data_IF_812390036212
#
_entry.id   IF_812390036212
#
_cell.length_a   1.000
_cell.length_b   1.000
_cell.length_c   1.000
_cell.angle_alpha   90.00
_cell.angle_beta   90.00
_cell.angle_gamma   90.00
#
_symmetry.space_group_name_H-M   'P 1'
#
loop_
_entity.id
_entity.type
_entity.pdbx_description
1 polymer ?
#
# COMPACT_ATOMS: atom_id res chain seq x y z
N UNK A 1 3.31 -9.92 4.66
CA UNK A 1 3.60 -9.06 3.99
C UNK A 1 1.93 -9.33 3.44
N UNK A 2 1.14 -10.15 3.11
CA UNK A 2 0.12 -11.16 2.24
C UNK A 2 -1.31 -10.25 1.78
N UNK A 3 -1.51 -10.01 3.40
CA UNK A 3 -2.77 -9.08 3.19
C UNK A 3 -2.52 -7.60 4.50
N UNK A 4 -1.67 -7.46 4.46
CA UNK A 4 -1.32 -6.03 4.77
C UNK A 4 -1.46 -4.72 4.36
N UNK A 5 -1.13 -5.36 2.44
CA UNK A 5 -1.24 -4.46 1.60
C UNK A 5 -1.50 -5.52 0.24
N UNK A 6 -2.34 -5.82 -0.03
CA UNK A 6 -2.89 -6.89 -1.35
C UNK A 6 -3.04 -5.26 -1.75
N UNK A 7 -2.40 -5.32 -3.51
CA UNK A 7 -2.64 -4.12 -4.18
C UNK A 7 -3.75 -4.13 -4.42
N UNK A 8 -4.59 -3.22 -4.60
CA UNK A 8 -5.75 -3.20 -5.20
C UNK A 8 -6.10 -3.33 -6.77
N UNK A 9 -5.41 -4.00 -7.14
CA UNK A 9 -5.42 -4.52 -8.52
C UNK A 9 -6.97 -4.10 -9.06
N UNK A 10 -6.97 -2.83 -9.54
CA UNK A 10 -7.66 -2.52 -10.80
C UNK A 10 -8.36 -3.67 -11.69
N UNK A 11 -9.17 -4.04 -11.78
CA UNK A 11 -10.35 -4.25 -12.75
C UNK A 11 -9.61 -2.80 -13.82
N UNK A 12 -8.82 -3.09 -15.11
CA UNK A 12 -9.42 -2.07 -15.66
C UNK A 12 -10.49 -2.32 -16.25
N UNK A 13 -11.65 -2.02 -16.07
CA UNK A 13 -13.07 -2.85 -16.42
C UNK A 13 -13.50 -2.21 -17.49
N UNK A 14 -12.60 -1.16 -18.03
CA UNK A 14 -12.53 -0.65 -19.66
C UNK A 14 -11.31 -0.55 -20.16
N UNK A 15 -10.69 -1.72 -20.72
CA UNK A 15 -10.14 -1.62 -22.41
C UNK A 15 -11.25 -1.67 -22.74
N UNK A 16 -11.58 -0.18 -23.80
CA UNK A 16 -12.72 -0.04 -24.54
C UNK A 16 -12.66 -1.41 -25.47
N UNK A 17 -13.17 -2.30 -25.28
CA UNK A 17 -13.15 -3.33 -26.52
C UNK A 17 -13.90 -3.22 -27.69
N UNK A 18 -14.62 -1.94 -27.49
CA UNK A 18 -15.36 -1.36 -29.25
C UNK A 18 -14.17 -0.11 -29.88
N UNK A 19 -13.11 -0.04 -29.46
CA UNK A 19 -11.82 0.65 -30.14
C UNK A 19 -11.06 -0.05 -30.46
N UNK A 20 -11.11 -1.04 -30.50
CA UNK A 20 -9.67 -1.81 -31.12
C UNK A 20 -9.91 -2.43 -33.12
N UNK A 21 -9.62 -1.59 -33.36
CA UNK A 21 -8.64 -1.45 -35.12
C UNK A 21 -7.63 -1.94 -34.75
N UNK A 22 -7.84 -3.69 -35.42
CA UNK A 22 -6.33 -4.43 -34.84
C UNK A 22 -5.68 -3.71 -36.67
N UNK A 23 -4.79 -2.57 -36.90
CA UNK A 23 -4.28 -1.79 -37.98
C UNK A 23 -3.17 -1.57 -37.00
N UNK A 24 -2.05 -2.10 -37.27
CA UNK A 24 -0.72 -2.38 -37.50
C UNK A 24 0.15 -1.09 -37.14
N UNK A 25 0.44 -0.94 -35.92
CA UNK A 25 1.97 -0.54 -35.37
C UNK A 25 2.60 -0.71 -34.13
N UNK A 26 3.84 -1.41 -33.76
CA UNK A 26 4.21 -1.61 -32.67
C UNK A 26 4.88 -0.50 -32.03
N UNK A 27 4.31 0.35 -31.11
CA UNK A 27 4.37 1.20 -30.17
C UNK A 27 3.64 0.67 -28.80
N UNK A 28 4.06 0.39 -27.57
CA UNK A 28 3.10 0.54 -26.61
C UNK A 28 3.48 1.52 -25.91
N UNK A 29 2.64 2.66 -25.74
CA UNK A 29 2.57 3.77 -25.34
C UNK A 29 1.51 3.60 -24.42
N UNK A 30 1.79 3.50 -22.85
CA UNK A 30 0.54 3.57 -22.02
C UNK A 30 -0.77 4.96 -22.35
N UNK A 31 -2.05 4.89 -22.51
CA UNK A 31 -2.55 6.03 -22.96
C UNK A 31 -2.78 7.05 -21.73
N UNK A 32 -2.05 8.27 -22.18
CA UNK A 32 -2.27 8.76 -21.15
C UNK A 32 -3.60 9.83 -20.90
N UNK A 33 -4.73 9.18 -22.00
CA UNK A 33 -6.54 9.57 -22.22
C UNK A 33 -7.12 8.33 -21.70
N UNK A 34 -6.56 7.62 -21.06
CA UNK A 34 -8.02 6.96 -20.28
C UNK A 34 -8.93 7.39 -19.95
N UNK A 35 -9.66 8.62 -19.35
CA UNK A 35 -10.77 9.56 -19.35
C UNK A 35 -11.65 9.15 -20.46
N UNK A 36 -12.22 8.38 -20.30
CA UNK A 36 -13.80 7.96 -20.99
C UNK A 36 -14.32 9.33 -21.00
N UNK A 37 -14.30 10.18 -21.72
CA UNK A 37 -15.26 11.40 -22.10
C UNK A 37 -16.74 10.47 -23.08
N UNK A 38 -17.35 9.72 -22.34
CA UNK A 38 -18.58 9.64 -23.00
C UNK A 38 -19.32 11.25 -23.19
N UNK A 39 -20.38 11.35 -24.22
CA UNK A 39 -20.53 12.76 -23.98
C UNK A 39 -21.79 13.17 -23.02
N UNK A 40 -21.58 12.45 -21.67
CA UNK A 40 -22.93 12.59 -20.63
C UNK A 40 -21.71 13.19 -19.76
N UNK A 41 -21.00 12.88 -19.09
CA UNK A 41 -19.37 13.06 -18.26
C UNK A 41 -19.75 12.39 -17.13
N UNK A 42 -20.73 11.54 -16.62
CA UNK A 42 -21.19 11.29 -15.84
C UNK A 42 -20.52 9.55 -15.46
N UNK A 43 -20.36 8.93 -16.29
CA UNK A 43 -20.04 7.35 -15.82
C UNK A 43 -18.27 7.49 -15.90
N UNK A 44 -17.64 8.50 -16.38
CA UNK A 44 -15.90 8.70 -16.19
C UNK A 44 -15.48 8.57 -15.21
N UNK A 45 -16.74 9.00 -13.96
CA UNK A 45 -15.83 8.82 -12.81
C UNK A 45 -15.33 7.94 -11.51
N UNK A 46 -16.29 6.76 -12.73
CA UNK A 46 -16.14 5.22 -11.44
C UNK A 46 -15.13 4.51 -11.76
N UNK A 47 -14.13 5.22 -13.21
CA UNK A 47 -13.32 4.51 -14.10
C UNK A 47 -11.52 4.99 -12.74
N UNK A 48 -12.08 6.10 -11.97
CA UNK A 48 -10.70 7.01 -11.60
C UNK A 48 -10.10 6.38 -10.43
N UNK A 49 -10.20 4.70 -10.23
CA UNK A 49 -9.70 4.41 -8.74
C UNK A 49 -7.85 4.49 -9.03
N UNK A 50 -7.12 4.84 -10.17
CA UNK A 50 -5.83 4.55 -10.33
C UNK A 50 -5.30 5.22 -8.99
N UNK A 51 -5.77 6.30 -8.17
CA UNK A 51 -5.32 7.24 -7.78
C UNK A 51 -5.33 6.17 -6.29
N UNK A 52 -5.85 5.08 -5.67
CA UNK A 52 -5.97 4.53 -4.74
C UNK A 52 -4.75 3.42 -5.01
N UNK A 53 -4.94 2.56 -5.94
CA UNK A 53 -3.17 1.82 -6.52
C UNK A 53 -2.45 2.73 -6.35
N UNK A 54 -2.34 3.98 -6.73
CA UNK A 54 -0.93 4.52 -6.43
C UNK A 54 -0.27 4.62 -4.51
N UNK A 55 -1.36 5.15 -3.84
CA UNK A 55 -1.24 4.90 -2.39
C UNK A 55 -0.86 3.84 -1.90
N UNK A 56 -1.38 2.97 -2.79
CA UNK A 56 -0.91 1.31 -2.00
C UNK A 56 0.50 0.78 -2.24
N UNK A 57 1.04 1.49 -3.91
CA UNK A 57 2.67 1.23 -3.43
C UNK A 57 3.55 1.51 -2.50
N UNK A 58 2.72 2.90 -2.21
CA UNK A 58 3.45 3.67 -1.09
C UNK A 58 3.20 2.95 0.63
N UNK A 59 2.26 1.92 0.42
CA UNK A 59 1.89 1.42 1.62
C UNK A 59 2.86 0.18 1.57
N UNK A 60 2.71 -0.19 0.31
CA UNK A 60 4.07 -1.40 0.12
C UNK A 60 5.60 -1.06 0.72
N UNK A 61 6.19 0.09 0.65
CA UNK A 61 6.83 0.51 0.59
C UNK A 61 7.10 0.79 2.02
N UNK A 62 6.02 1.24 2.55
CA UNK A 62 6.22 1.53 4.38
C UNK A 62 6.33 0.48 4.93
N UNK A 63 5.55 -0.88 4.25
CA UNK A 63 5.86 -2.20 5.29
C UNK A 63 6.74 -2.85 5.22
N UNK A 64 7.42 -2.52 4.08
CA UNK A 64 8.63 -3.01 3.79
C UNK A 64 9.83 -2.62 4.69
N UNK A 65 9.90 -1.24 4.34
CA UNK A 65 10.72 -0.44 5.21
C UNK A 65 10.54 -0.63 6.82
N UNK A 66 9.49 -1.06 7.58
CA UNK A 66 9.40 -1.05 8.53
C UNK A 66 9.44 -2.20 9.14
N UNK A 67 9.40 -3.56 8.13
CA UNK A 67 9.96 -4.80 8.29
C UNK A 67 11.47 -5.02 8.39
N UNK A 68 12.15 -4.11 7.64
CA UNK A 68 13.58 -4.07 7.85
C UNK A 68 13.90 -3.55 9.01
N UNK A 69 13.32 -2.41 9.71
CA UNK A 69 13.94 -1.79 10.67
C UNK A 69 13.46 -2.22 12.06
N UNK A 70 12.27 -3.73 11.74
CA UNK A 70 12.42 -4.67 12.98
C UNK A 70 13.50 -5.60 13.38
N UNK A 71 14.29 -5.98 12.26
CA UNK A 71 15.12 -6.66 12.45
C UNK A 71 16.57 -6.11 12.42
N UNK A 72 16.59 -4.69 12.44
CA UNK A 72 17.83 -4.20 13.22
C UNK A 72 18.68 -4.28 14.62
N UNK A 73 19.70 -5.34 14.68
CA UNK A 73 20.14 -5.38 15.76
C UNK A 73 19.98 -7.02 16.33
N UNK A 74 19.35 -7.86 15.42
CA UNK A 74 18.90 -9.25 15.31
C UNK A 74 20.04 -9.94 15.47
N UNK A 75 21.22 -9.14 14.52
CA UNK A 75 22.60 -10.31 14.95
C UNK A 75 23.49 -9.29 15.00
N UNK A 76 24.46 -9.58 15.34
CA UNK A 76 25.81 -8.95 15.76
C UNK A 76 27.29 -9.45 14.74
N UNK A 77 27.80 -8.37 14.80
CA UNK A 77 29.18 -8.74 13.95
C UNK A 77 30.04 -9.76 14.90
N UNK A 78 30.77 -10.31 14.23
CA UNK A 78 31.50 -11.24 14.34
C UNK A 78 31.97 -12.26 13.41
N UNK A 79 33.30 -12.61 13.52
CA UNK A 79 34.17 -13.64 12.49
C UNK A 79 32.83 -15.18 12.71
N UNK A 80 33.01 -15.87 11.64
CA UNK A 80 31.85 -16.39 11.28
C UNK A 80 31.62 -17.79 12.32
N UNK A 81 32.84 -18.43 12.72
CA UNK A 81 33.12 -19.06 13.73
C UNK A 81 32.46 -18.95 15.69
N UNK A 82 32.21 -17.47 15.34
CA UNK A 82 31.45 -17.01 16.34
C UNK A 82 30.01 -17.29 16.19
N UNK A 83 29.56 -17.85 15.12
CA UNK A 83 27.74 -18.01 15.00
C UNK A 83 26.93 -16.42 15.21
N UNK A 84 27.29 -16.21 14.68
CA UNK A 84 26.78 -14.14 14.70
C UNK A 84 25.42 -14.32 14.27
N UNK A 85 25.08 -15.01 13.63
CA UNK A 85 23.28 -15.42 13.18
C UNK A 85 22.87 -16.61 14.10
N UNK A 86 23.02 -17.05 15.24
CA UNK A 86 22.70 -17.88 15.71
C UNK A 86 21.62 -18.31 16.35
N UNK A 87 20.97 -16.77 17.02
CA UNK A 87 19.31 -16.57 16.84
C UNK A 87 18.33 -17.08 15.77
N UNK A 88 18.73 -16.77 14.70
CA UNK A 88 17.96 -16.95 13.32
C UNK A 88 17.28 -18.45 13.20
N UNK A 89 17.93 -19.89 13.73
CA UNK A 89 17.37 -20.69 13.91
C UNK A 89 15.95 -21.17 14.84
N UNK A 90 16.40 -20.14 15.92
CA UNK A 90 15.07 -20.24 16.68
C UNK A 90 13.61 -19.04 16.32
N UNK A 91 14.11 -18.20 15.53
CA UNK A 91 13.40 -17.23 14.77
C UNK A 91 12.35 -17.87 13.86
N UNK A 92 11.00 -17.41 14.19
CA UNK A 92 9.42 -18.60 13.34
C UNK A 92 9.47 -18.02 11.92
N UNK A 93 10.51 -17.27 11.44
CA UNK A 93 10.81 -16.55 9.89
C UNK A 93 12.42 -16.69 9.78
N UNK A 94 13.25 -17.67 9.38
CA UNK A 94 14.26 -17.69 9.44
C UNK A 94 14.93 -17.55 8.04
N UNK A 95 13.99 -17.76 6.78
CA UNK A 95 14.29 -16.82 5.43
C UNK A 95 14.68 -15.84 5.17
N UNK A 96 14.04 -14.85 6.33
CA UNK A 96 14.63 -13.05 5.94
C UNK A 96 16.16 -13.48 6.54
N UNK A 97 16.69 -14.26 7.07
CA UNK A 97 18.37 -14.24 7.45
C UNK A 97 18.73 -14.89 6.57
N UNK A 98 18.84 -15.89 5.97
CA UNK A 98 18.86 -17.01 4.85
C UNK A 98 18.97 -16.23 3.20
N UNK A 99 17.52 -15.66 3.06
CA UNK A 99 17.72 -15.29 1.70
C UNK A 99 18.06 -13.66 1.67
N UNK A 100 17.73 -13.12 2.78
CA UNK A 100 17.51 -11.55 2.33
C UNK A 100 18.32 -10.67 3.17
N UNK A 101 19.54 -11.02 4.02
CA UNK A 101 19.97 -10.27 4.54
C UNK A 101 19.37 -9.48 5.83
N UNK A 102 18.60 -10.72 6.11
CA UNK A 102 17.63 -9.59 7.53
C UNK A 102 16.36 -8.50 6.53
N UNK A 103 16.05 -8.41 5.79
CA UNK A 103 15.25 -7.01 4.94
C UNK A 103 14.18 -8.59 4.83
N UNK A 104 12.44 -7.87 4.19
CA UNK A 104 11.45 -8.00 4.30
C UNK A 104 11.04 -9.18 3.14
N UNK A 105 10.73 -10.05 3.14
CA UNK A 105 10.23 -10.92 2.09
C UNK A 105 8.84 -10.60 1.50
N UNK A 106 8.59 -10.71 0.17
CA UNK A 106 7.01 -10.79 -0.46
C UNK A 106 6.67 -12.27 0.18
N UNK A 107 6.44 -12.66 1.13
CA UNK A 107 5.77 -13.33 1.94
C UNK A 107 4.31 -13.43 2.82
N UNK A 108 3.73 -14.41 3.48
CA UNK A 108 2.98 -14.16 4.30
C UNK A 108 3.75 -14.40 5.71
N UNK A 109 2.97 -14.23 6.83
CA UNK A 109 3.84 -14.65 8.37
C UNK A 109 3.69 -16.14 8.39
N UNK A 110 3.06 -16.94 7.76
CA UNK A 110 3.56 -18.23 7.33
C UNK A 110 4.85 -18.72 6.31
N UNK A 111 5.91 -18.22 5.94
CA UNK A 111 6.38 -18.06 4.80
C UNK A 111 5.76 -18.32 3.40
N UNK A 112 4.24 -17.90 3.23
CA UNK A 112 4.24 -18.82 1.89
C UNK A 112 4.19 -17.35 0.71
N UNK A 113 4.78 -17.36 -0.19
CA UNK A 113 4.69 -16.44 -1.48
C UNK A 113 3.72 -15.74 -1.20
N UNK A 114 3.57 -14.49 -1.71
CA UNK A 114 2.71 -13.62 -2.59
C UNK A 114 2.61 -14.37 -3.90
N UNK A 115 1.01 -14.29 -4.13
CA UNK A 115 0.99 -14.99 -5.44
C UNK A 115 -0.18 -14.00 -6.40
N UNK A 116 0.12 -14.51 -7.65
CA UNK A 116 -1.00 -13.28 -8.36
C UNK A 116 -2.37 -14.06 -8.41
N UNK A 117 -2.90 -15.05 -7.95
CA UNK A 117 -4.28 -15.36 -7.43
C UNK A 117 -4.92 -14.65 -5.82
N UNK A 118 -4.10 -14.01 -5.43
CA UNK A 118 -5.03 -13.07 -4.37
C UNK A 118 -5.57 -11.89 -5.38
N UNK A 119 -5.15 -11.68 -6.38
CA UNK A 119 -5.84 -10.25 -7.34
C UNK A 119 -7.28 -10.79 -7.78
N UNK A 120 -8.62 -10.58 -7.18
CA UNK A 120 -9.20 -10.47 -8.23
C UNK A 120 -9.91 -8.99 -8.90
N UNK A 121 -10.08 -9.80 -10.32
CA UNK A 121 -10.40 -8.45 -11.42
C UNK A 121 -11.31 -9.37 -12.00
N UNK A 122 -12.67 -8.82 -12.24
CA UNK A 122 -14.23 -9.81 -12.78
C UNK A 122 -14.09 -8.89 -14.15
N UNK A 123 -13.70 -7.60 -14.10
CA UNK A 123 -14.19 -6.76 -15.48
C UNK A 123 -16.07 -6.33 -15.14
N UNK A 124 -16.30 -6.82 -13.83
CA UNK A 124 -17.90 -6.23 -13.42
C UNK A 124 -17.45 -5.08 -12.49
N UNK A 125 -17.59 -4.02 -12.73
CA UNK A 125 -17.66 -3.07 -11.74
C UNK A 125 -18.73 -3.02 -10.11
N UNK A 126 -19.58 -3.64 -10.52
CA UNK A 126 -20.42 -3.41 -8.94
C UNK A 126 -19.44 -4.87 -8.05
N UNK A 127 -19.19 -5.76 -9.10
CA UNK A 127 -18.87 -6.78 -8.09
C UNK A 127 -17.09 -6.28 -7.93
N UNK A 128 -16.08 -6.03 -8.97
CA UNK A 128 -14.99 -5.17 -8.72
C UNK A 128 -14.92 -4.28 -7.05
N UNK A 129 -16.19 -3.74 -6.93
CA UNK A 129 -16.24 -2.73 -5.71
C UNK A 129 -16.33 -3.29 -4.79
N UNK A 130 -17.53 -4.12 -4.62
CA UNK A 130 -17.63 -5.28 -3.79
C UNK A 130 -16.25 -5.91 -3.21
N UNK A 131 -15.79 -6.43 -3.89
CA UNK A 131 -14.69 -7.03 -3.22
C UNK A 131 -13.65 -5.89 -2.61
N UNK A 132 -13.18 -4.84 -3.37
CA UNK A 132 -12.70 -4.08 -2.91
C UNK A 132 -13.17 -3.43 -1.12
N UNK A 133 -14.38 -3.40 -1.27
CA UNK A 133 -14.73 -3.05 -0.07
C UNK A 133 -14.53 -3.94 1.67
N UNK A 134 -14.82 -5.91 0.77
CA UNK A 134 -14.15 -6.84 1.39
C UNK A 134 -12.97 -7.07 1.63
N UNK A 135 -12.00 -6.43 0.75
CA UNK A 135 -10.57 -6.73 1.06
C UNK A 135 -10.07 -5.79 2.11
N UNK A 136 -10.46 -4.12 2.07
CA UNK A 136 -10.09 -3.07 2.92
C UNK A 136 -10.52 -3.74 4.33
N UNK A 137 -11.61 -4.11 4.90
CA UNK A 137 -11.91 -4.51 5.91
C UNK A 137 -11.60 -5.40 6.60
N UNK A 138 -11.05 -6.74 5.89
CA UNK A 138 -10.41 -7.70 6.15
C UNK A 138 -8.66 -7.48 6.42
N UNK A 139 -8.14 -6.56 5.77
CA UNK A 139 -7.18 -6.30 5.38
C UNK A 139 -6.45 -5.40 7.01
N UNK A 140 -8.64 -4.48 7.37
CA UNK A 140 -8.14 -3.41 8.28
C UNK A 140 -8.24 -4.76 9.69
N UNK A 141 -9.00 -5.81 9.55
CA UNK A 141 -9.37 -6.68 11.00
C UNK A 141 -7.65 -7.36 11.24
N UNK A 142 -6.82 -7.75 9.78
CA UNK A 142 -5.63 -8.28 10.05
C UNK A 142 -4.73 -7.32 10.66
N UNK A 143 -4.35 -6.19 10.59
CA UNK A 143 -3.57 -4.83 10.97
C UNK A 143 -3.98 -4.95 12.64
N UNK A 144 -5.37 -4.76 13.02
CA UNK A 144 -5.77 -4.68 14.22
C UNK A 144 -4.81 -6.00 14.78
N UNK A 145 -5.27 -7.11 14.57
CA UNK A 145 -4.73 -8.56 15.21
C UNK A 145 -2.92 -7.92 15.46
N UNK A 146 -2.80 -7.24 14.31
CA UNK A 146 -0.79 -7.78 14.19
C UNK A 146 -0.81 -6.99 15.20
N UNK A 147 -1.71 -5.51 15.55
CA UNK A 147 -1.59 -4.21 16.05
C UNK A 147 -1.21 -5.12 17.52
N UNK A 148 -2.25 -6.30 17.84
CA UNK A 148 -2.08 -6.87 19.46
C UNK A 148 -1.47 -7.62 19.58
N UNK A 149 -0.27 -8.58 18.39
CA UNK A 149 0.61 -9.48 18.87
C UNK A 149 1.84 -8.68 19.07
N UNK A 150 1.92 -7.37 18.98
CA UNK A 150 3.10 -6.45 18.85
C UNK A 150 3.27 -5.25 20.09
N UNK A 151 4.24 -4.62 20.95
CA UNK A 151 4.47 -3.56 21.33
C UNK A 151 5.49 -2.96 20.63
N UNK A 152 6.09 -3.41 20.02
CA UNK A 152 7.21 -2.30 18.96
C UNK A 152 6.88 -1.49 17.93
N UNK A 153 7.41 -0.45 18.55
CA UNK A 153 7.10 1.31 18.73
C UNK A 153 6.82 1.57 16.60
N UNK A 154 8.12 1.12 16.19
CA UNK A 154 7.89 1.22 14.91
C UNK A 154 6.58 0.37 13.72
N UNK A 155 6.49 -0.90 14.53
CA UNK A 155 5.42 -1.58 14.07
C UNK A 155 4.08 -1.16 14.61
N UNK A 156 3.76 -0.08 15.36
CA UNK A 156 2.12 -0.05 16.02
C UNK A 156 2.35 1.68 15.17
N UNK A 157 3.71 2.39 15.09
CA UNK A 157 3.66 3.27 14.09
C UNK A 157 2.54 3.38 12.49
N UNK A 158 3.57 2.44 11.98
CA UNK A 158 3.10 1.95 10.88
C UNK A 158 1.52 1.09 10.51
N UNK A 159 1.53 0.89 11.68
CA UNK A 159 -0.08 0.25 12.05
C UNK A 159 -0.91 1.09 12.25
N UNK A 160 -0.89 1.96 12.46
CA UNK A 160 -1.95 3.43 13.45
C UNK A 160 -2.08 3.91 11.95
N UNK A 161 -1.18 4.71 11.26
CA UNK A 161 -1.09 4.99 10.09
C UNK A 161 -1.86 4.47 8.97
N UNK A 162 -1.45 3.03 8.83
CA UNK A 162 -2.43 2.28 7.34
C UNK A 162 -3.84 1.76 8.34
N UNK A 163 -4.17 2.14 9.51
CA UNK A 163 -5.12 1.68 10.28
C UNK A 163 -6.75 3.39 9.51
N UNK A 164 -5.81 3.97 9.93
CA UNK A 164 -6.50 5.55 9.50
C UNK A 164 -6.23 5.96 7.93
N UNK A 165 -5.20 5.23 7.07
CA UNK A 165 -5.68 5.17 5.70
C UNK A 165 -6.53 4.02 5.03
N UNK A 166 -6.34 2.75 5.53
CA UNK A 166 -7.02 2.12 5.55
C UNK A 166 -8.77 2.77 5.59
N UNK A 167 -9.01 3.07 6.72
CA UNK A 167 -10.48 3.29 6.56
C UNK A 167 -10.74 4.61 5.60
N UNK A 168 -9.70 5.27 5.31
CA UNK A 168 -9.92 6.43 4.16
C UNK A 168 -10.52 5.37 2.80
N UNK A 169 -9.81 4.92 2.40
CA UNK A 169 -10.38 3.64 1.45
C UNK A 169 -11.38 2.61 1.30
N UNK A 170 -12.18 2.54 2.72
CA UNK A 170 -13.15 1.64 2.24
C UNK A 170 -14.60 2.43 2.24
N UNK A 171 -14.37 4.06 2.59
CA UNK A 171 -15.67 4.69 2.14
C UNK A 171 -15.70 5.53 0.74
N UNK A 172 -14.91 5.31 -0.08
CA UNK A 172 -15.41 5.51 -1.35
C UNK A 172 -15.46 4.36 -2.24
N UNK A 173 -15.62 2.95 -1.83
CA UNK A 173 -16.02 1.73 -2.27
C UNK A 173 -17.31 2.02 -2.12
N UNK A 174 -17.76 1.98 -0.46
CA UNK A 174 -19.48 1.93 0.16
C UNK A 174 -19.90 3.03 -0.66
N UNK A 175 -19.40 4.26 -1.00
CA UNK A 175 -20.19 5.46 -1.60
C UNK A 175 -20.31 4.63 -2.78
N UNK A 176 -19.46 4.73 -3.44
CA UNK A 176 -19.52 4.41 -5.11
C UNK A 176 -20.71 2.93 -5.86
N UNK A 177 -20.44 2.25 -4.33
CA UNK A 177 -21.50 0.96 -4.66
C UNK A 177 -22.90 1.65 -4.32
N UNK A 178 -23.30 2.34 -3.35
CA UNK A 178 -24.38 3.43 -2.80
C UNK A 178 -25.13 3.99 -3.80
N UNK A 179 -24.25 4.59 -4.77
CA UNK A 179 -24.42 5.57 -6.22
C UNK A 179 -24.91 4.48 -7.42
N UNK A 180 -24.07 3.50 -7.67
CA UNK A 180 -24.32 2.41 -8.47
C UNK A 180 -25.68 1.52 -8.33
N UNK A 181 -25.62 0.87 -7.35
CA UNK A 181 -26.94 -0.01 -6.93
C UNK A 181 -28.10 0.71 -5.64
N UNK A 182 -27.80 1.79 -5.29
CA UNK A 182 -28.80 2.42 -4.37
C UNK A 182 -28.36 1.66 -2.88
N UNK A 183 -27.55 0.85 -2.73
CA UNK A 183 -27.33 -0.05 -1.24
C UNK A 183 -26.08 0.89 -0.61
N UNK A 184 -26.56 1.09 0.55
CA UNK A 184 -25.52 1.97 1.52
C UNK A 184 -24.67 0.99 2.38
N UNK A 185 -24.15 0.86 1.89
CA UNK A 185 -22.52 -0.02 2.72
C UNK A 185 -22.50 0.74 3.70
N UNK A 186 -22.22 1.98 3.66
CA UNK A 186 -21.61 3.13 4.69
C UNK A 186 -22.02 2.70 6.14
N UNK A 187 -23.55 2.52 6.53
CA UNK A 187 -24.12 1.89 7.68
C UNK A 187 -23.42 0.47 8.19
N UNK A 188 -22.54 -0.27 7.15
CA UNK A 188 -21.66 -1.16 7.97
C UNK A 188 -20.46 -1.03 8.85
N UNK A 189 -19.75 -0.02 8.43
CA UNK A 189 -18.52 0.58 9.33
C UNK A 189 -19.01 1.39 10.38
N UNK A 190 -18.03 0.95 11.62
CA UNK A 190 -16.69 0.22 11.08
C UNK A 190 -16.70 -1.53 11.09
N UNK A 191 -15.82 -1.86 10.47
CA UNK A 191 -15.63 -3.55 9.96
C UNK A 191 -14.23 -3.78 10.77
N UNK A 192 -13.98 -4.87 11.35
CA UNK A 192 -14.48 -4.93 12.83
C UNK A 192 -15.60 -3.90 13.81
N UNK A 193 -16.44 -3.62 14.50
CA UNK A 193 -17.24 -3.04 15.48
C UNK A 193 -15.97 -2.37 16.91
N UNK A 194 -14.92 -2.13 16.58
CA UNK A 194 -14.26 -1.39 17.03
C UNK A 194 -13.62 0.07 16.40
N UNK A 195 -13.55 1.00 16.82
CA UNK A 195 -12.82 2.56 16.43
C UNK A 195 -11.45 2.76 16.50
N UNK A 196 -11.43 3.16 15.34
CA UNK A 196 -9.56 3.67 15.09
C UNK A 196 -8.92 4.68 16.44
N UNK A 197 -9.85 5.25 17.10
CA UNK A 197 -9.58 5.79 18.37
C UNK A 197 -9.22 4.97 19.58
N UNK A 198 -9.44 3.66 19.29
CA UNK A 198 -8.75 2.83 20.50
C UNK A 198 -7.36 2.07 20.59
N UNK A 199 -7.21 2.64 19.00
CA UNK A 199 -5.70 2.38 19.11
C UNK A 199 -4.78 3.94 19.30
N UNK A 200 -3.96 3.94 20.14
CA UNK A 200 -3.05 4.94 20.68
C UNK A 200 -2.32 5.44 19.52
N UNK A 201 -1.63 4.83 18.53
CA UNK A 201 -1.11 4.60 17.34
C UNK A 201 -1.51 5.81 16.07
N UNK A 202 -3.43 5.00 15.85
CA UNK A 202 -4.00 5.64 15.43
C UNK A 202 -4.47 6.82 15.41
N UNK A 203 -4.83 7.10 16.58
CA UNK A 203 -5.87 8.36 17.12
C UNK A 203 -5.31 9.64 17.04
N UNK A 204 -3.30 9.83 16.69
CA UNK A 204 -2.62 11.02 16.79
C UNK A 204 -2.76 11.29 15.04
N UNK A 205 -3.11 9.95 14.37
CA UNK A 205 -3.28 10.38 12.63
C UNK A 205 -4.69 10.75 12.52
N UNK A 206 -5.66 10.18 12.71
CA UNK A 206 -7.07 10.77 13.07
C UNK A 206 -7.54 12.44 13.99
N UNK A 207 -6.38 12.94 14.82
CA UNK A 207 -6.82 13.82 14.97
C UNK A 207 -6.11 14.91 14.13
N UNK A 208 -5.15 14.57 13.37
CA UNK A 208 -4.57 15.05 12.49
C UNK A 208 -5.60 15.47 10.95
N UNK A 209 -6.48 14.77 11.28
CA UNK A 209 -7.79 14.93 10.28
C UNK A 209 -7.30 13.45 9.23
N UNK A 210 -6.47 12.71 9.07
CA UNK A 210 -5.71 11.98 7.98
C UNK A 210 -7.12 10.87 7.14
N UNK A 211 -8.11 10.50 8.08
CA UNK A 211 -9.19 9.65 7.89
C UNK A 211 -10.52 10.96 6.51
N UNK A 212 -10.37 12.36 6.95
CA UNK A 212 -10.58 12.94 5.86
C UNK A 212 -10.15 13.52 4.39
N UNK A 213 -8.81 12.82 4.16
CA UNK A 213 -8.24 13.32 3.18
C UNK A 213 -7.76 11.84 2.04
N UNK A 214 -8.02 12.10 1.11
CA UNK A 214 -7.81 11.58 -0.57
C UNK A 214 -6.64 12.13 -0.91
N UNK A 215 -6.06 11.21 -1.17
CA UNK A 215 -4.53 12.26 -2.08
C UNK A 215 -4.83 11.77 -3.60
N UNK A 216 -4.41 12.78 -4.40
CA UNK A 216 -4.33 11.56 -6.42
C UNK A 216 -3.86 10.82 -6.59
N UNK A 217 -2.56 10.99 -6.13
CA UNK A 217 -1.38 10.58 -6.15
C UNK A 217 -0.58 11.07 -8.15
N UNK A 218 -1.37 12.19 -8.22
CA UNK A 218 -0.96 12.54 -9.49
C UNK A 218 -1.42 14.10 -9.78
N UNK A 219 -0.75 14.71 -10.59
CA UNK A 219 -0.83 16.14 -11.09
C UNK A 219 -1.65 16.60 -11.99
N UNK A 220 -3.44 16.53 -11.90
CA UNK A 220 -3.93 17.16 -13.08
C UNK A 220 -4.99 15.63 -13.11
N UNK A 221 -4.80 14.69 -13.31
CA UNK A 221 -5.99 13.41 -13.16
C UNK A 221 -6.18 13.23 -12.08
N UNK A 222 -7.11 12.19 -12.58
CA UNK A 222 -8.17 11.30 -11.94
C UNK A 222 -9.37 12.38 -10.95
N UNK A 223 -9.43 13.89 -10.83
CA UNK A 223 -10.05 14.78 -10.63
C UNK A 223 -11.37 14.54 -10.06
N UNK A 224 -12.23 13.08 -11.05
CA UNK A 224 -13.21 12.75 -10.80
C UNK A 224 -13.89 11.95 -9.72
N UNK A 225 -12.89 11.88 -8.84
CA UNK A 225 -12.77 11.45 -7.38
C UNK A 225 -13.94 11.99 -6.43
N UNK A 226 -14.05 13.50 -6.66
CA UNK A 226 -14.10 14.81 -5.82
C UNK A 226 -15.68 14.59 -6.35
N UNK A 227 -16.63 13.83 -7.10
CA UNK A 227 -17.53 13.54 -6.86
C UNK A 227 -18.39 12.61 -6.52
N UNK A 228 -17.26 11.33 -5.80
CA UNK A 228 -17.79 10.17 -4.84
C UNK A 228 -17.28 10.71 -3.55
N UNK A 229 -15.84 10.87 -3.33
CA UNK A 229 -15.42 11.54 -1.90
C UNK A 229 -15.73 12.81 -1.59
N UNK A 230 -17.03 13.11 -0.97
CA UNK A 230 -17.41 14.23 -1.08
C UNK A 230 -18.68 14.30 0.59
N UNK A 231 -18.80 15.44 0.75
CA UNK A 231 -19.67 15.30 2.14
C UNK A 231 -19.32 15.05 3.19
N UNK A 232 -19.33 14.45 4.39
CA UNK A 232 -18.96 14.40 5.48
C UNK A 232 -18.72 12.91 6.00
N UNK A 233 -17.95 12.33 6.82
CA UNK A 233 -17.28 11.16 7.36
C UNK A 233 -18.23 10.44 7.84
N UNK A 234 -18.48 9.10 7.84
CA UNK A 234 -19.55 8.75 9.13
C UNK A 234 -19.16 8.61 10.65
N UNK A 235 -17.38 8.98 10.42
CA UNK A 235 -17.06 8.38 11.76
C UNK A 235 -16.88 9.80 12.58
N UNK A 236 -16.66 10.74 12.40
CA UNK A 236 -16.81 12.28 13.02
C UNK A 236 -17.54 13.23 12.71
N UNK A 237 -18.26 13.23 11.69
CA UNK A 237 -18.91 14.19 10.77
C UNK A 237 -17.79 14.99 10.07
N UNK A 238 -16.97 15.08 9.80
CA UNK A 238 -16.43 15.93 9.48
C UNK A 238 -16.08 16.17 8.13
N UNK A 239 -15.83 17.47 7.40
CA UNK A 239 -15.89 17.36 6.24
C UNK A 239 -14.67 16.51 5.17
N UNK A 240 -14.95 15.45 3.83
CA UNK A 240 -14.37 14.64 3.41
C UNK A 240 -13.14 16.12 2.38
N UNK A 241 -12.30 15.58 1.98
CA UNK A 241 -11.34 16.57 1.12
C UNK A 241 -10.08 15.95 0.21
N UNK A 242 -10.42 16.21 -0.75
CA UNK A 242 -9.28 15.61 -2.11
C UNK A 242 -8.17 16.68 -1.98
N UNK A 243 -7.19 16.28 -2.00
CA UNK A 243 -5.72 16.94 -1.87
C UNK A 243 -4.75 15.99 -3.42
N UNK A 244 -4.86 17.07 -4.07
CA UNK A 244 -4.03 16.72 -5.35
C UNK A 244 -2.70 16.59 -4.95
N UNK A 245 -2.01 15.55 -5.53
CA UNK A 245 -0.84 15.03 -5.53
C UNK A 245 -0.37 14.09 -4.45
N UNK A 246 0.56 14.03 -4.09
CA UNK A 246 1.32 12.77 -2.95
C UNK A 246 1.22 13.12 -1.33
N UNK A 247 1.08 13.08 -0.30
CA UNK A 247 1.32 13.46 0.74
C UNK A 247 2.93 13.93 0.92
N UNK A 248 3.18 14.78 1.61
CA UNK A 248 4.76 15.36 1.98
C UNK A 248 5.51 13.77 2.75
N UNK A 249 6.36 12.93 2.44
CA UNK A 249 6.81 12.38 2.87
C UNK A 249 7.89 12.15 3.92
N UNK A 250 8.59 11.21 3.89
CA UNK A 250 9.83 11.15 5.25
C UNK A 250 10.92 10.88 4.14
N UNK A 251 11.75 11.42 4.90
CA UNK A 251 13.03 9.95 4.15
C UNK A 251 13.03 8.37 4.17
N UNK A 252 13.63 8.07 3.61
CA UNK A 252 14.22 6.44 3.90
C UNK A 252 14.92 5.99 4.68
N UNK A 253 15.14 5.38 5.33
CA UNK A 253 16.32 5.37 6.69
C UNK A 253 17.00 4.49 5.48
N UNK A 254 18.56 4.57 5.69
CA UNK A 254 19.24 3.20 5.44
C UNK A 254 19.64 2.25 6.16
N UNK A 255 19.80 1.24 5.31
CA UNK A 255 20.20 -0.05 6.65
C UNK A 255 21.80 0.12 6.78
N UNK A 256 22.14 0.06 8.35
CA UNK A 256 23.30 -0.38 8.23
C UNK A 256 24.16 -1.68 7.54
N UNK A 257 25.24 -1.45 7.30
CA UNK A 257 26.12 -2.92 6.73
C UNK A 257 25.94 -4.04 8.27
N UNK A 258 25.43 -4.90 7.08
CA UNK A 258 25.74 -6.42 8.05
C UNK A 258 26.63 -7.48 7.51
N UNK A 259 28.21 -7.53 8.09
CA UNK A 259 29.13 -7.62 7.86
C UNK A 259 28.95 -9.34 7.62
N UNK A 260 28.47 -9.71 8.67
CA UNK A 260 27.94 -11.14 8.85
C UNK A 260 26.70 -12.09 8.10
N UNK A 261 26.50 -10.74 7.54
CA UNK A 261 24.76 -11.22 6.29
C UNK A 261 25.89 -10.88 4.81
N UNK A 262 27.23 -10.65 4.78
CA UNK A 262 27.58 -10.05 3.63
C UNK A 262 27.12 -8.85 2.72
N UNK A 263 26.54 -8.39 3.70
CA UNK A 263 25.55 -7.04 3.23
C UNK A 263 26.09 -5.87 4.11
N UNK A 264 26.21 -4.93 2.32
CA UNK A 264 26.09 -4.87 0.86
C UNK A 264 27.23 -5.74 0.49
N UNK A 265 28.22 -6.41 0.91
CA UNK A 265 29.33 -6.75 0.55
C UNK A 265 30.34 -6.09 -0.24
N UNK A 266 30.34 -4.65 -0.35
CA UNK A 266 31.20 -3.46 -0.58
C UNK A 266 31.51 -2.67 0.11
N UNK A 267 33.03 -2.26 -0.11
CA UNK A 267 32.98 -0.69 1.22
C UNK A 267 33.09 0.31 0.53
N UNK A 268 32.66 1.38 1.54
CA UNK A 268 32.58 2.62 1.06
C UNK A 268 33.98 3.25 -0.29
N UNK A 269 34.37 2.41 0.07
CA UNK A 269 35.65 3.23 -0.74
C UNK A 269 35.63 2.09 -2.20
N UNK A 270 34.84 1.35 -2.13
CA UNK A 270 34.17 0.12 -3.43
C UNK A 270 33.48 1.33 -3.91
N UNK A 271 32.72 1.83 -3.23
CA UNK A 271 30.86 2.62 -3.93
C UNK A 271 31.80 4.06 -4.37
N UNK A 272 33.04 4.31 -3.55
CA UNK A 272 33.15 5.94 -4.32
C UNK A 272 34.22 5.37 -5.70
N UNK A 273 34.72 4.47 -5.96
CA UNK A 273 35.44 4.31 -6.89
C UNK A 273 34.56 3.60 -8.00
N UNK A 274 33.35 3.33 -7.97
CA UNK A 274 32.23 2.64 -9.17
C UNK A 274 31.43 4.26 -9.31
N UNK A 275 31.32 5.03 -8.25
CA UNK A 275 30.99 6.15 -8.51
C UNK A 275 31.71 6.98 -9.87
N UNK A 276 32.80 6.80 -9.43
CA UNK A 276 33.73 7.72 -10.37
C UNK A 276 34.14 7.21 -11.85
N UNK A 277 33.88 6.13 -11.94
CA UNK A 277 34.09 5.04 -13.01
C UNK A 277 32.81 5.52 -13.92
N UNK A 278 31.43 5.36 -13.06
CA UNK A 278 30.26 5.61 -13.81
C UNK A 278 30.27 7.31 -14.13
N UNK A 279 31.03 8.65 -13.14
CA UNK A 279 30.69 9.86 -13.79
C UNK A 279 31.92 10.24 -15.52
N UNK A 280 32.54 9.05 -15.54
CA UNK A 280 33.72 8.99 -16.10
C UNK A 280 33.50 8.59 -17.44
N UNK A 281 32.27 8.22 -17.50
CA UNK A 281 31.74 7.64 -18.51
C UNK A 281 29.94 9.12 -19.34
N UNK A 282 29.85 9.19 -18.67
CA UNK A 282 29.15 10.35 -18.97
C UNK A 282 29.84 11.65 -19.51
#
# INVERSE_FOLDING_TARGET
>A
MSQFCRPVCLSNTHVDRRKHDYSTNNKWIPPRDAAIRDGSGELSTLNNYIFQSAEEFGHVELVTTSINLLTTGSSFQAPPDLTPLQNAKDLRNTAQFVATAQTALATDSMGNSWRGDYVFSSGNLVLDLLHNFFLEVGARTHKMRVYEMTDHPTAREMIGYLLVRGGTHVLPYAKAIEIATGTDLTKMLPIPSLDNSKFDYARKFEEKGLNNVLYTWSEGDYLGIKQIWKGTTPENGERLRVIEGAPEGAPIPNLDDLPEEFAPGITKDHYEQIAKQLLRNL
#
